data_IF_038978618469
#
_entry.id   IF_038978618469
#
_cell.length_a   1.000
_cell.length_b   1.000
_cell.length_c   1.000
_cell.angle_alpha   90.00
_cell.angle_beta   90.00
_cell.angle_gamma   90.00
#
_symmetry.space_group_name_H-M   'P 1'
#
loop_
_entity.id
_entity.type
_entity.pdbx_description
1 polymer ?
#
# COMPACT_ATOMS: atom_id res chain seq x y z
N UNK A 1 -6.37 25.33 3.01
CA UNK A 1 -5.05 24.70 3.89
C UNK A 1 -5.78 23.26 4.24
N UNK A 2 -4.54 22.47 3.96
CA UNK A 2 -5.04 20.89 3.86
C UNK A 2 -5.33 20.38 5.57
N UNK A 3 -6.45 20.19 6.05
CA UNK A 3 -6.85 20.11 7.38
C UNK A 3 -5.50 18.72 7.86
N UNK A 4 -4.63 19.20 8.03
CA UNK A 4 -3.49 17.56 8.60
C UNK A 4 -4.14 17.14 9.95
N UNK A 5 -4.13 16.20 10.15
CA UNK A 5 -4.46 15.22 11.85
C UNK A 5 -2.76 14.85 12.06
N UNK A 6 -2.26 14.62 11.26
CA UNK A 6 -1.06 14.05 11.99
C UNK A 6 0.67 14.41 10.63
N UNK A 7 1.60 14.64 11.33
CA UNK A 7 2.82 15.19 11.13
C UNK A 7 4.15 14.35 11.31
N UNK A 8 4.88 13.88 10.55
CA UNK A 8 5.88 12.93 10.99
C UNK A 8 6.76 13.87 10.38
N UNK A 9 7.92 14.89 11.50
CA UNK A 9 9.11 15.52 11.00
C UNK A 9 10.35 15.41 11.22
N UNK A 10 11.45 14.57 10.10
CA UNK A 10 12.96 14.44 10.14
C UNK A 10 12.62 13.49 11.29
N UNK A 11 11.91 12.24 11.18
CA UNK A 11 11.68 10.93 12.11
C UNK A 11 13.06 10.67 11.40
N UNK A 12 13.84 9.98 12.68
CA UNK A 12 14.71 9.22 12.93
C UNK A 12 15.20 8.21 13.97
N UNK A 13 15.12 6.69 13.65
CA UNK A 13 15.46 5.70 15.00
C UNK A 13 16.48 4.75 14.69
N UNK A 14 17.11 4.61 15.40
CA UNK A 14 18.12 3.79 15.63
C UNK A 14 17.90 2.43 16.89
N UNK A 15 18.40 1.35 16.62
CA UNK A 15 18.46 0.11 17.53
C UNK A 15 19.66 -0.29 17.49
N UNK A 16 20.41 -0.06 18.61
CA UNK A 16 22.05 -0.17 18.62
C UNK A 16 22.52 0.80 17.53
N UNK A 17 23.49 0.00 16.67
CA UNK A 17 23.86 0.56 15.38
C UNK A 17 23.46 0.99 14.29
N UNK A 18 22.21 0.55 14.13
CA UNK A 18 21.07 -0.17 12.78
C UNK A 18 20.32 1.25 12.76
N UNK A 19 20.45 1.94 12.15
CA UNK A 19 19.58 2.76 11.72
C UNK A 19 18.46 2.72 10.99
N UNK A 20 17.31 2.34 11.56
CA UNK A 20 16.01 2.05 10.59
C UNK A 20 15.20 2.60 10.48
N UNK A 21 14.94 3.92 10.60
CA UNK A 21 13.99 4.93 10.10
C UNK A 21 15.22 6.20 9.81
N UNK A 22 15.29 6.66 8.74
CA UNK A 22 16.15 7.68 8.41
C UNK A 22 15.14 8.69 7.72
N UNK A 23 15.21 10.04 8.54
CA UNK A 23 14.58 10.99 7.59
C UNK A 23 13.41 11.28 7.34
N UNK A 24 12.72 10.35 7.97
CA UNK A 24 11.12 10.21 6.96
C UNK A 24 10.31 11.65 7.59
N UNK A 25 9.48 12.01 6.61
CA UNK A 25 8.91 13.65 6.44
C UNK A 25 7.76 12.86 6.10
N UNK A 26 6.38 13.34 6.37
CA UNK A 26 5.10 12.78 6.15
C UNK A 26 4.22 13.74 6.43
N UNK A 27 3.33 14.03 5.89
CA UNK A 27 1.88 15.01 6.16
C UNK A 27 0.76 14.01 6.39
N UNK A 28 -0.23 14.00 6.71
CA UNK A 28 -1.76 13.25 7.09
C UNK A 28 -2.83 14.01 6.74
N UNK A 29 -3.42 14.09 5.76
CA UNK A 29 -4.95 14.48 6.18
C UNK A 29 -5.90 14.06 6.83
N UNK A 30 -6.62 14.68 7.55
CA UNK A 30 -7.95 14.73 8.23
C UNK A 30 -8.83 13.44 7.17
N UNK A 31 -9.07 12.65 8.31
CA UNK A 31 -9.88 11.07 7.39
C UNK A 31 -9.45 10.22 5.99
N UNK A 32 -8.21 10.95 5.53
CA UNK A 32 -7.49 9.83 4.78
C UNK A 32 -7.46 8.93 5.60
N UNK A 33 -7.39 7.55 4.73
CA UNK A 33 -6.75 6.34 4.90
C UNK A 33 -5.22 6.11 3.95
N UNK A 34 -4.07 6.08 4.97
CA UNK A 34 -2.11 5.90 4.36
C UNK A 34 -2.20 4.72 4.41
N UNK A 35 -1.37 4.16 3.68
CA UNK A 35 -0.55 2.80 3.78
C UNK A 35 0.97 3.05 3.67
N UNK A 36 1.75 2.53 5.09
CA UNK A 36 3.08 2.00 4.74
C UNK A 36 2.97 0.86 4.19
N UNK A 37 3.69 1.00 3.00
CA UNK A 37 3.67 -0.23 1.91
C UNK A 37 5.22 -0.63 1.76
N UNK A 38 5.88 -1.37 1.61
CA UNK A 38 7.18 -2.06 1.53
C UNK A 38 7.42 -3.26 1.53
N UNK A 39 9.08 -3.99 1.61
CA UNK A 39 9.68 -5.35 1.85
C UNK A 39 9.70 -5.27 3.48
N UNK A 40 9.59 -6.66 3.81
CA UNK A 40 9.82 -6.86 4.91
C UNK A 40 11.00 -6.10 6.08
N UNK A 41 10.52 -5.74 6.51
CA UNK A 41 12.15 -5.28 7.47
C UNK A 41 12.39 -3.41 7.40
N UNK A 42 11.43 -3.22 6.36
CA UNK A 42 11.81 -1.26 6.23
C UNK A 42 11.52 -0.71 6.56
N UNK A 43 11.12 -1.13 7.84
CA UNK A 43 10.59 0.04 9.13
C UNK A 43 9.24 0.19 9.21
N UNK A 44 8.14 -0.27 8.51
CA UNK A 44 6.80 0.36 8.44
C UNK A 44 6.26 0.13 10.19
N UNK A 45 5.92 -0.87 10.25
CA UNK A 45 5.92 -1.08 11.92
C UNK A 45 6.31 -0.30 13.00
N UNK A 46 8.10 0.02 13.00
CA UNK A 46 8.88 1.19 13.73
C UNK A 46 7.84 2.16 13.72
N UNK A 47 7.72 2.48 12.54
CA UNK A 47 7.17 3.98 12.38
C UNK A 47 5.60 4.01 13.15
N UNK A 48 5.33 2.85 12.48
CA UNK A 48 3.64 2.97 13.18
C UNK A 48 3.44 2.81 15.08
N UNK A 49 4.56 1.69 15.26
CA UNK A 49 4.77 1.93 16.76
C UNK A 49 5.67 3.43 17.38
N UNK A 50 5.75 4.12 16.52
CA UNK A 50 6.51 5.35 16.71
C UNK A 50 5.06 6.55 17.43
N UNK A 51 4.16 6.63 16.44
CA UNK A 51 2.59 7.32 16.39
C UNK A 51 2.44 6.33 17.28
N UNK A 52 2.38 5.58 17.61
CA UNK A 52 1.23 4.88 18.84
C UNK A 52 2.19 5.23 20.49
N UNK A 53 3.38 5.40 20.21
CA UNK A 53 3.95 5.76 21.60
C UNK A 53 4.77 4.47 22.19
N UNK A 54 4.49 3.43 21.37
CA UNK A 54 5.68 2.35 21.88
C UNK A 54 7.41 2.59 22.01
N UNK A 55 7.73 3.40 20.70
CA UNK A 55 8.67 3.80 20.82
C UNK A 55 8.92 5.62 20.53
N UNK A 56 10.33 5.96 21.26
CA UNK A 56 10.41 7.44 20.74
C UNK A 56 11.37 6.96 19.52
N UNK A 57 10.76 8.23 18.69
CA UNK A 57 12.01 8.66 17.76
C UNK A 57 13.33 9.43 18.54
N UNK A 58 14.48 9.04 17.60
CA UNK A 58 16.07 9.45 18.39
C UNK A 58 15.97 11.08 17.63
N UNK A 59 15.62 11.25 16.61
CA UNK A 59 15.72 12.73 16.27
C UNK A 59 13.91 13.29 15.82
N UNK A 60 13.80 14.13 14.92
CA UNK A 60 12.37 14.02 15.13
C UNK A 60 11.02 14.82 15.36
N UNK A 61 10.45 15.03 15.24
CA UNK A 61 9.08 15.34 15.60
C UNK A 61 7.40 14.66 15.57
N UNK A 62 6.96 14.36 15.97
CA UNK A 62 5.54 13.94 15.39
C UNK A 62 4.38 14.82 16.30
N UNK A 63 3.65 15.29 15.72
CA UNK A 63 2.80 16.20 15.33
C UNK A 63 1.43 15.27 15.47
N UNK A 64 0.32 15.49 16.18
CA UNK A 64 -1.17 15.11 16.26
C UNK A 64 -1.98 16.72 16.80
N UNK A 65 -2.56 17.14 15.82
CA UNK A 65 -3.37 18.31 15.52
C UNK A 65 -2.44 18.98 15.97
N UNK A 66 -1.49 19.20 14.98
CA UNK A 66 -0.26 20.31 15.63
C UNK A 66 0.40 20.76 17.27
N UNK A 67 0.30 19.39 18.06
CA UNK A 67 0.45 19.10 19.14
C UNK A 67 1.69 17.98 19.07
N UNK A 68 2.92 18.20 20.41
CA UNK A 68 3.96 17.10 20.03
C UNK A 68 3.46 16.16 20.70
N UNK A 69 3.66 14.94 20.31
CA UNK A 69 3.24 13.55 21.15
C UNK A 69 4.38 13.02 21.28
N UNK A 70 5.56 12.72 20.68
CA UNK A 70 6.32 12.07 20.84
C UNK A 70 6.94 11.46 22.33
N UNK A 71 6.66 12.35 23.09
CA UNK A 71 6.90 11.63 24.84
C UNK A 71 5.57 11.71 25.50
N UNK A 72 4.49 11.70 24.90
CA UNK A 72 3.27 11.28 25.12
C UNK A 72 3.08 9.95 25.13
N UNK A 73 3.11 8.61 26.54
CA UNK A 73 2.94 7.69 26.92
C UNK A 73 1.75 7.14 25.64
N UNK A 74 1.56 5.85 25.58
CA UNK A 74 0.35 5.00 24.49
C UNK A 74 -1.20 5.52 24.86
N UNK A 75 -0.94 5.19 26.42
CA UNK A 75 -2.48 5.24 26.92
C UNK A 75 -3.13 7.03 27.01
N UNK A 76 -1.64 7.67 26.67
CA UNK A 76 -2.83 9.54 26.84
C UNK A 76 -2.45 9.62 25.40
N UNK A 77 -2.01 9.00 24.42
CA UNK A 77 -2.47 9.52 23.09
C UNK A 77 -4.16 9.22 22.53
N UNK A 78 -4.25 9.90 21.81
CA UNK A 78 -5.71 9.74 21.24
C UNK A 78 -5.36 9.16 20.06
N UNK A 79 -5.35 7.72 19.99
CA UNK A 79 -4.28 6.93 18.87
C UNK A 79 -5.42 5.68 19.39
N UNK A 80 -5.66 5.21 18.37
CA UNK A 80 -5.37 3.16 19.03
C UNK A 80 -5.23 2.15 18.07
N UNK A 81 -4.53 1.43 18.41
CA UNK A 81 -3.90 0.08 17.77
C UNK A 81 -4.67 -0.67 17.94
N UNK A 82 -4.66 -1.58 16.26
CA UNK A 82 -5.10 -2.59 15.86
C UNK A 82 -3.48 -3.99 15.75
N UNK A 83 -3.41 -4.69 16.45
CA UNK A 83 -2.56 -5.29 16.45
C UNK A 83 -2.23 -6.60 15.11
N UNK A 84 -1.39 -6.88 14.33
CA UNK A 84 -1.32 -8.40 13.68
C UNK A 84 -2.26 -9.49 14.62
N UNK A 85 -1.90 -9.59 15.45
CA UNK A 85 -2.54 -10.85 16.06
C UNK A 85 -3.57 -10.78 16.91
N UNK A 86 -3.95 -9.61 16.86
CA UNK A 86 -5.86 -8.65 17.54
C UNK A 86 -5.26 -8.68 18.51
N UNK A 87 -4.46 -9.23 19.67
CA UNK A 87 -4.43 -9.01 20.75
C UNK A 87 -5.33 -9.12 21.79
N UNK A 88 -6.73 -9.99 21.50
CA UNK A 88 -7.78 -10.60 22.22
C UNK A 88 -7.42 -10.73 23.41
N UNK A 89 -7.99 -10.13 25.06
CA UNK A 89 -7.97 -10.56 25.96
C UNK A 89 -8.92 -12.43 25.86
N UNK A 90 -8.06 -13.52 26.07
CA UNK A 90 -8.65 -14.61 25.77
C UNK A 90 -9.49 -14.95 27.24
N UNK A 91 -9.57 -14.65 28.19
CA UNK A 91 -10.59 -14.97 29.41
C UNK A 91 -11.57 -13.58 29.29
N UNK A 92 -11.56 -12.93 28.26
CA UNK A 92 -12.91 -11.72 28.66
C UNK A 92 -13.73 -12.38 27.26
N UNK A 93 -14.84 -12.11 27.49
CA UNK A 93 -15.67 -12.06 26.21
C UNK A 93 -15.77 -11.16 25.35
N UNK A 94 -16.37 -10.58 24.19
CA UNK A 94 -16.59 -9.59 23.31
C UNK A 94 -16.91 -8.34 23.76
N UNK A 95 -18.14 -8.49 24.97
CA UNK A 95 -18.30 -6.88 25.84
C UNK A 95 -17.12 -6.65 26.62
N UNK A 96 -16.77 -7.65 26.66
CA UNK A 96 -15.56 -6.99 28.05
C UNK A 96 -14.04 -6.74 27.61
N UNK A 97 -14.05 -7.25 26.07
CA UNK A 97 -12.94 -6.92 25.74
C UNK A 97 -12.98 -5.54 24.81
N UNK A 98 -14.35 -5.30 23.99
CA UNK A 98 -14.36 -3.75 23.44
C UNK A 98 -14.82 -2.49 24.77
N UNK A 99 -15.35 -3.37 25.77
CA UNK A 99 -15.57 -2.25 26.97
C UNK A 99 -14.42 -2.12 27.86
N UNK A 100 -13.00 -2.69 27.91
CA UNK A 100 -12.01 -2.36 28.68
C UNK A 100 -11.41 -1.12 28.96
N UNK A 101 -10.75 -0.54 27.47
CA UNK A 101 -10.50 0.68 27.68
C UNK A 101 -11.70 1.93 28.32
N UNK A 102 -12.88 1.69 28.25
CA UNK A 102 -13.74 2.59 28.65
C UNK A 102 -13.93 2.50 30.09
N UNK A 103 -13.71 1.51 30.39
CA UNK A 103 -13.68 0.87 32.21
C UNK A 103 -12.42 1.44 32.74
N UNK A 104 -11.63 1.18 32.17
CA UNK A 104 -9.62 1.51 32.23
C UNK A 104 -9.86 3.40 32.65
N UNK A 105 -10.64 3.90 31.75
CA UNK A 105 -11.24 5.38 32.02
C UNK A 105 -12.19 6.01 32.42
N UNK A 106 -12.99 4.90 33.49
CA UNK A 106 -13.97 5.51 34.15
C UNK A 106 -15.22 5.58 34.01
N UNK A 107 -15.45 5.36 32.68
CA UNK A 107 -16.37 6.31 32.44
C UNK A 107 -17.92 5.16 32.79
N UNK A 108 -18.89 6.37 32.89
CA UNK A 108 -20.25 5.75 33.66
C UNK A 108 -20.73 4.49 32.55
N UNK A 109 -21.31 3.81 33.61
CA UNK A 109 -21.70 2.25 33.35
C UNK A 109 -22.80 2.27 31.56
N UNK A 110 -23.87 3.12 31.66
CA UNK A 110 -24.59 3.59 30.94
C UNK A 110 -24.01 4.03 29.37
N UNK A 111 -23.03 4.78 29.59
CA UNK A 111 -22.09 5.44 28.34
C UNK A 111 -21.56 4.28 27.89
N UNK A 112 -20.70 3.22 28.37
CA UNK A 112 -20.30 1.30 27.95
C UNK A 112 -21.05 1.20 27.03
N UNK A 113 -22.45 0.75 27.86
CA UNK A 113 -23.18 -0.24 27.31
C UNK A 113 -23.78 0.24 25.73
N UNK A 114 -23.88 1.43 26.28
CA UNK A 114 -24.09 2.53 24.80
C UNK A 114 -22.78 2.37 23.55
N UNK A 115 -21.97 2.39 23.79
CA UNK A 115 -20.41 2.77 23.04
C UNK A 115 -20.28 1.69 22.40
N UNK A 116 -20.42 0.60 23.62
CA UNK A 116 -20.27 -0.99 23.28
C UNK A 116 -20.81 -1.84 21.92
N UNK A 117 -22.82 -1.39 22.37
CA UNK A 117 -23.38 -2.02 21.22
C UNK A 117 -23.30 -0.91 19.87
N UNK A 118 -23.01 0.20 20.01
CA UNK A 118 -22.91 0.78 18.88
C UNK A 118 -21.30 -0.02 17.85
N UNK A 119 -20.20 0.18 18.76
CA UNK A 119 -19.56 -0.66 18.07
C UNK A 119 -19.59 -2.06 17.60
N UNK A 120 -19.83 -2.71 18.15
CA UNK A 120 -20.38 -3.94 18.06
C UNK A 120 -21.66 -4.35 16.73
N UNK A 121 -22.58 -3.15 17.10
CA UNK A 121 -23.68 -2.94 15.60
C UNK A 121 -22.97 -2.25 14.24
N UNK A 122 -21.63 -0.97 14.70
CA UNK A 122 -20.88 -0.70 13.14
C UNK A 122 -20.09 -2.41 12.93
N UNK A 123 -19.78 -3.29 13.55
CA UNK A 123 -18.79 -4.51 13.32
C UNK A 123 -19.60 -5.93 12.80
N UNK A 124 -21.36 -5.41 12.76
CA UNK A 124 -21.78 -7.04 12.25
C UNK A 124 -21.52 -8.13 13.57
N UNK A 125 -21.26 -7.73 14.74
CA UNK A 125 -21.19 -8.79 15.85
C UNK A 125 -22.36 -8.57 16.93
N UNK A 126 -23.48 -8.12 16.59
CA UNK A 126 -24.48 -8.22 17.45
C UNK A 126 -25.33 -9.55 17.48
N UNK A 127 -25.41 -9.45 19.15
CA UNK A 127 -25.33 -11.51 19.53
C UNK A 127 -24.66 -11.70 20.10
N UNK A 128 -23.10 -11.26 20.23
CA UNK A 128 -22.14 -12.32 20.03
C UNK A 128 -20.98 -11.52 21.22
N UNK A 129 -21.88 -10.59 22.27
CA UNK A 129 -21.45 -9.96 23.76
C UNK A 129 -21.30 -10.76 24.47
N UNK A 130 -21.78 -12.16 24.65
CA UNK A 130 -21.17 -13.49 25.78
C UNK A 130 -19.87 -14.47 25.09
N UNK A 131 -19.72 -14.22 23.90
CA UNK A 131 -18.78 -15.24 22.95
C UNK A 131 -17.38 -14.68 23.77
N UNK A 132 -16.57 -15.50 23.61
CA UNK A 132 -15.01 -15.83 24.32
C UNK A 132 -14.58 -15.75 22.67
N UNK A 133 -13.06 -15.41 22.77
CA UNK A 133 -12.24 -15.11 21.17
C UNK A 133 -12.05 -16.26 20.73
N UNK A 134 -11.82 -18.02 21.47
CA UNK A 134 -11.70 -18.89 21.24
C UNK A 134 -12.97 -19.85 20.83
N UNK A 135 -14.12 -19.28 20.57
CA UNK A 135 -15.28 -19.43 20.11
C UNK A 135 -15.96 -18.96 18.79
N UNK A 136 -14.77 -18.29 18.36
CA UNK A 136 -15.04 -17.01 17.24
C UNK A 136 -13.74 -17.43 16.16
N UNK A 137 -14.52 -17.22 14.70
CA UNK A 137 -13.66 -17.28 13.27
C UNK A 137 -12.46 -15.91 13.65
N UNK A 138 -11.34 -16.45 13.26
CA UNK A 138 -10.09 -15.20 12.58
C UNK A 138 -10.75 -13.65 12.56
N UNK A 139 -11.77 -13.88 11.19
CA UNK A 139 -12.42 -12.36 10.69
C UNK A 139 -13.13 -12.04 11.93
N UNK A 140 -13.92 -12.50 12.92
CA UNK A 140 -14.61 -11.96 13.73
C UNK A 140 -13.89 -12.19 15.39
N UNK A 141 -12.69 -12.39 14.87
CA UNK A 141 -12.06 -11.61 15.90
C UNK A 141 -11.37 -10.62 15.94
N UNK A 142 -10.71 -10.28 14.62
CA UNK A 142 -10.24 -8.99 13.91
C UNK A 142 -11.32 -7.91 14.22
N UNK A 143 -12.85 -8.11 13.96
CA UNK A 143 -13.89 -7.47 13.96
C UNK A 143 -13.89 -6.83 15.29
N UNK A 144 -13.97 -7.65 16.25
CA UNK A 144 -13.83 -7.43 18.06
C UNK A 144 -12.58 -6.38 18.12
N UNK A 145 -11.61 -6.92 17.47
CA UNK A 145 -10.17 -5.98 17.47
C UNK A 145 -10.55 -4.56 17.25
N UNK A 146 -11.17 -4.24 16.24
CA UNK A 146 -11.43 -3.30 15.44
C UNK A 146 -12.50 -2.64 16.76
N UNK A 147 -13.29 -3.03 16.89
CA UNK A 147 -14.75 -2.39 17.74
C UNK A 147 -14.06 -2.47 18.99
N UNK A 148 -12.90 -2.90 19.70
CA UNK A 148 -11.90 -2.49 20.71
C UNK A 148 -11.51 -1.07 20.63
N UNK A 149 -11.03 -1.01 19.42
CA UNK A 149 -10.21 0.23 18.98
C UNK A 149 -11.03 1.13 18.78
N UNK A 150 -12.13 1.36 17.76
CA UNK A 150 -12.89 2.34 17.69
C UNK A 150 -13.80 2.69 18.72
N UNK A 151 -14.41 1.95 19.75
CA UNK A 151 -15.10 2.14 21.12
C UNK A 151 -14.47 3.71 21.99
N UNK A 152 -13.40 3.57 21.47
CA UNK A 152 -12.46 4.47 22.36
C UNK A 152 -12.43 6.30 21.48
N UNK A 153 -13.07 6.51 20.01
CA UNK A 153 -13.10 7.43 19.38
C UNK A 153 -11.91 8.22 18.87
N UNK A 154 -11.09 7.48 18.51
CA UNK A 154 -9.86 7.81 18.78
C UNK A 154 -9.96 8.60 17.30
N UNK A 155 -8.87 10.08 17.24
CA UNK A 155 -8.11 10.71 16.54
C UNK A 155 -7.73 9.87 15.09
N UNK A 156 -6.86 8.77 15.36
CA UNK A 156 -6.02 8.24 14.40
C UNK A 156 -6.33 6.52 14.48
N UNK A 157 -6.45 5.53 13.97
CA UNK A 157 -6.67 4.74 14.18
C UNK A 157 -5.05 3.83 13.19
N UNK A 158 -4.84 3.36 13.55
CA UNK A 158 -3.36 2.23 13.95
C UNK A 158 -3.78 0.99 13.28
N UNK A 159 -3.54 0.47 12.41
CA UNK A 159 -3.09 -1.50 11.79
C UNK A 159 -2.65 -1.35 11.12
N UNK A 160 -1.85 -2.59 12.35
CA UNK A 160 -0.55 -3.46 12.07
C UNK A 160 -1.17 -4.41 11.44
N UNK A 161 -0.54 -4.73 10.23
CA UNK A 161 -1.01 -6.04 9.10
C UNK A 161 -2.29 -6.44 9.67
N UNK A 162 -3.39 -6.07 9.76
CA UNK A 162 -4.57 -6.56 10.25
C UNK A 162 -5.30 -7.54 9.45
N UNK A 163 -5.11 -7.84 8.15
CA UNK A 163 -5.30 -8.45 7.62
C UNK A 163 -4.30 -9.57 6.97
N UNK A 164 -3.59 -10.31 7.44
CA UNK A 164 -2.12 -11.06 7.23
C UNK A 164 -2.79 -12.58 7.65
N UNK A 165 -3.48 -12.76 8.86
CA UNK A 165 -4.03 -14.02 9.43
C UNK A 165 -5.11 -14.36 8.43
N UNK A 166 -5.73 -13.96 7.57
CA UNK A 166 -7.06 -14.00 7.52
C UNK A 166 -6.52 -15.15 5.85
N UNK A 167 -7.78 -15.98 5.11
CA UNK A 167 -7.77 -16.47 3.96
C UNK A 167 -8.49 -15.66 3.07
N UNK A 168 -8.05 -15.66 1.34
CA UNK A 168 -7.88 -14.83 0.74
C UNK A 168 -9.23 -14.21 0.33
N UNK A 169 -10.60 -15.11 0.42
CA UNK A 169 -11.85 -14.85 0.15
C UNK A 169 -12.26 -14.06 1.19
N UNK A 170 -11.84 -14.60 2.62
CA UNK A 170 -12.61 -13.50 3.61
C UNK A 170 -11.67 -12.06 3.93
N UNK A 171 -10.14 -12.10 3.17
CA UNK A 171 -9.39 -10.74 3.10
C UNK A 171 -9.72 -10.09 2.33
N UNK A 172 -10.67 -10.49 1.12
CA UNK A 172 -11.22 -9.36 -0.15
C UNK A 172 -12.40 -9.09 0.61
N UNK A 173 -13.25 -9.87 1.61
CA UNK A 173 -14.68 -8.85 1.91
C UNK A 173 -14.68 -8.27 3.18
N UNK A 174 -13.37 -8.61 4.21
CA UNK A 174 -13.12 -7.17 5.49
C UNK A 174 -12.34 -6.50 5.14
N UNK A 175 -11.58 -6.60 3.79
CA UNK A 175 -10.87 -4.87 3.27
C UNK A 175 -12.03 -3.94 2.63
N UNK A 176 -13.15 -4.50 1.94
CA UNK A 176 -14.17 -3.41 1.35
C UNK A 176 -14.83 -3.13 2.87
N UNK A 177 -15.76 -4.55 3.59
CA UNK A 177 -15.69 -3.40 5.20
C UNK A 177 -14.92 -2.31 5.64
N UNK A 178 -13.99 -2.49 6.02
CA UNK A 178 -13.02 -1.61 6.60
C UNK A 178 -13.18 -0.52 6.04
N UNK A 179 -12.62 -0.51 4.86
CA UNK A 179 -12.90 1.15 4.11
C UNK A 179 -13.97 1.88 4.34
N UNK A 180 -15.30 1.04 4.19
CA UNK A 180 -16.21 1.45 4.22
C UNK A 180 -16.58 1.83 5.96
N UNK A 181 -16.48 1.65 6.67
CA UNK A 181 -16.44 2.08 8.18
C UNK A 181 -15.74 3.21 7.89
N UNK A 182 -14.44 3.22 8.30
CA UNK A 182 -13.24 4.51 7.64
C UNK A 182 -14.00 5.71 7.54
N UNK A 183 -14.45 5.33 5.96
CA UNK A 183 -15.16 6.44 5.36
C UNK A 183 -16.26 6.72 6.36
N UNK A 184 -17.38 6.09 6.47
CA UNK A 184 -18.40 6.62 7.00
C UNK A 184 -18.28 7.10 8.19
N UNK A 185 -17.11 7.03 9.01
CA UNK A 185 -17.15 8.09 10.43
C UNK A 185 -15.61 8.63 10.13
N UNK A 186 -15.45 9.10 8.95
CA UNK A 186 -14.04 9.80 8.29
C UNK A 186 -13.15 10.24 9.16
N UNK A 187 -12.96 8.12 9.57
CA UNK A 187 -11.49 8.51 10.41
C UNK A 187 -10.41 8.19 10.03
N UNK A 188 -9.73 9.18 9.99
CA UNK A 188 -7.72 9.18 9.73
C UNK A 188 -7.18 7.81 10.25
N UNK A 189 -6.83 7.23 9.33
CA UNK A 189 -6.11 5.52 9.40
C UNK A 189 -4.96 5.59 8.84
N UNK A 190 -3.91 5.56 9.35
CA UNK A 190 -2.47 4.33 9.03
C UNK A 190 -2.65 2.79 9.10
N UNK A 191 -2.45 2.63 8.20
CA UNK A 191 -2.59 1.19 7.50
C UNK A 191 -0.86 0.04 7.18
N UNK A 192 -0.72 -0.83 7.76
CA UNK A 192 0.74 -1.00 7.06
C UNK A 192 0.51 -2.44 6.76
N UNK A 193 1.02 -2.58 5.47
CA UNK A 193 1.15 -3.92 4.98
C UNK A 193 2.23 -3.96 4.16
N UNK A 194 2.27 -5.77 3.68
CA UNK A 194 3.05 -6.00 2.56
C UNK A 194 2.60 -6.35 1.25
N UNK A 195 1.46 -6.28 1.46
CA UNK A 195 0.32 -6.85 0.15
C UNK A 195 -0.18 -5.37 -0.73
N UNK A 196 0.52 -5.40 -1.92
CA UNK A 196 -0.12 -4.36 -3.08
C UNK A 196 -1.69 -4.53 -3.12
N UNK A 197 -2.06 -5.63 -2.79
CA UNK A 197 -3.76 -5.20 -3.41
C UNK A 197 -4.69 -4.52 -2.54
N UNK A 198 -3.77 -4.69 -1.18
CA UNK A 198 -5.26 -3.94 -0.17
C UNK A 198 -4.06 -2.59 0.07
N UNK A 199 -3.15 -2.25 -0.47
CA UNK A 199 -2.65 -0.46 -0.61
C UNK A 199 -2.82 0.11 -1.79
N UNK A 200 -3.29 -0.73 -2.80
CA UNK A 200 -3.78 0.24 -4.01
C UNK A 200 -5.59 0.49 -3.83
N UNK A 201 -6.18 -0.70 -3.22
CA UNK A 201 -7.23 -0.77 -3.20
C UNK A 201 -8.53 0.30 -2.20
N UNK A 202 -7.19 0.06 -0.92
CA UNK A 202 -8.17 0.72 0.29
C UNK A 202 -7.27 2.39 0.74
N UNK A 203 -6.20 2.94 -0.50
CA UNK A 203 -5.27 4.05 0.13
C UNK A 203 -6.28 5.14 -0.57
N UNK A 204 -6.17 6.01 0.12
CA UNK A 204 -6.04 7.83 -0.34
C UNK A 204 -4.54 7.91 -0.75
N UNK A 205 -3.85 7.51 0.17
CA UNK A 205 -2.07 7.90 0.24
C UNK A 205 -1.42 6.58 0.64
N UNK A 206 -0.88 6.46 -0.39
CA UNK A 206 0.79 4.83 -0.13
C UNK A 206 1.70 5.96 -0.13
N UNK A 207 2.47 5.61 1.18
CA UNK A 207 3.92 5.92 1.71
C UNK A 207 4.78 4.59 1.11
N UNK A 208 5.24 4.73 0.31
CA UNK A 208 6.53 3.34 -0.27
C UNK A 208 7.68 3.51 0.52
N UNK A 209 8.01 2.08 1.38
CA UNK A 209 9.47 2.51 2.34
C UNK A 209 9.93 1.60 1.52
N UNK A 210 11.40 1.91 1.61
CA UNK A 210 12.50 0.95 1.14
C UNK A 210 13.85 1.33 2.47
N UNK A 211 14.55 0.19 3.14
CA UNK A 211 15.48 0.17 4.19
C UNK A 211 15.32 1.94 5.09
N UNK A 212 14.28 2.04 5.45
CA UNK A 212 14.19 3.39 6.44
C UNK A 212 13.89 4.55 5.71
N UNK A 213 13.95 4.18 4.85
CA UNK A 213 13.73 5.90 3.81
C UNK A 213 12.33 5.61 3.09
N UNK A 214 11.65 6.85 2.85
CA UNK A 214 10.53 7.08 1.75
C UNK A 214 10.83 7.43 0.65
N UNK A 215 10.99 6.12 -0.27
CA UNK A 215 10.91 6.46 -1.99
C UNK A 215 10.23 6.84 -2.58
N UNK A 216 8.76 6.94 -2.08
CA UNK A 216 7.41 7.96 -2.67
C UNK A 216 6.15 7.80 -2.06
N UNK A 217 5.77 8.75 -2.09
CA UNK A 217 4.09 9.22 -1.86
C UNK A 217 3.39 9.60 -2.51
N UNK A 218 2.44 8.79 -2.70
CA UNK A 218 1.26 9.47 -3.56
C UNK A 218 0.12 8.51 -3.57
N UNK A 219 -1.45 9.35 -4.47
CA UNK A 219 -2.32 8.13 -5.10
C UNK A 219 -1.72 7.10 -5.13
N UNK A 220 -2.55 5.77 -4.82
CA UNK A 220 -2.72 4.71 -5.62
C UNK A 220 -2.65 4.79 -7.09
N UNK A 221 -3.08 5.83 -8.36
CA UNK A 221 -3.02 5.92 -9.37
C UNK A 221 -1.12 6.43 -9.91
N UNK A 222 -0.87 7.19 -9.04
CA UNK A 222 0.75 8.06 -9.19
C UNK A 222 1.94 7.38 -8.38
N UNK A 223 1.56 6.20 -7.65
CA UNK A 223 2.50 5.17 -7.24
C UNK A 223 1.94 4.00 -8.28
N UNK A 224 1.22 3.72 -8.97
CA UNK A 224 1.30 2.44 -9.78
C UNK A 224 1.85 3.08 -11.33
N UNK A 225 1.18 4.25 -12.09
CA UNK A 225 1.32 4.90 -13.31
C UNK A 225 2.59 5.57 -13.41
N UNK A 226 2.82 6.51 -12.21
CA UNK A 226 3.75 7.28 -11.85
C UNK A 226 5.04 7.24 -11.42
N UNK A 227 5.96 6.01 -11.43
CA UNK A 227 6.70 5.57 -10.43
C UNK A 227 8.17 6.42 -10.45
N UNK A 228 8.79 6.86 -9.48
CA UNK A 228 9.27 8.00 -9.29
C UNK A 228 10.91 7.24 -9.73
N UNK A 229 10.95 6.23 -9.08
CA UNK A 229 12.19 5.14 -8.98
C UNK A 229 11.85 3.89 -9.85
N UNK A 230 12.84 3.06 -10.37
CA UNK A 230 13.00 1.21 -11.24
C UNK A 230 12.69 0.70 -9.82
N UNK A 231 12.81 1.14 -8.57
CA UNK A 231 12.30 -0.02 -7.06
C UNK A 231 11.08 0.59 -7.40
N UNK A 232 10.37 1.57 -6.86
CA UNK A 232 8.85 1.75 -7.07
C UNK A 232 8.34 1.06 -8.50
N UNK A 233 8.85 0.97 -8.91
CA UNK A 233 7.96 0.50 -10.48
C UNK A 233 7.78 -0.89 -10.36
N UNK A 234 9.25 -1.71 -9.86
CA UNK A 234 9.32 -3.43 -9.85
C UNK A 234 8.43 -3.58 -8.43
N UNK A 235 8.54 -3.00 -7.45
CA UNK A 235 7.66 -3.18 -6.28
C UNK A 235 6.59 -3.31 -6.35
N UNK A 236 5.72 -2.52 -6.77
CA UNK A 236 4.28 -1.98 -7.27
C UNK A 236 3.74 -3.24 -8.66
N UNK A 237 3.52 -3.83 -8.12
CA UNK A 237 2.98 -4.64 -9.40
C UNK A 237 4.27 -5.02 -10.60
N UNK A 238 3.92 -5.91 -11.34
CA UNK A 238 4.75 -6.22 -12.79
C UNK A 238 5.00 -5.27 -13.33
N UNK A 239 6.40 -5.12 -14.00
CA UNK A 239 6.32 -3.90 -15.01
C UNK A 239 7.37 -4.40 -16.02
N UNK A 240 7.65 -3.77 -16.82
CA UNK A 240 8.62 -3.85 -17.68
C UNK A 240 10.17 -2.79 -17.58
N UNK A 241 11.21 -2.73 -17.40
CA UNK A 241 11.77 -1.62 -17.19
C UNK A 241 12.55 -1.73 -17.99
N UNK A 242 12.91 -0.98 -19.19
CA UNK A 242 13.86 -0.68 -20.22
C UNK A 242 14.62 0.34 -20.07
N UNK A 243 16.22 0.43 -19.77
CA UNK A 243 16.99 1.29 -19.95
C UNK A 243 17.55 2.06 -21.03
N UNK A 244 16.96 2.86 -21.49
CA UNK A 244 17.26 3.76 -22.46
C UNK A 244 18.16 5.20 -22.22
N UNK A 245 18.87 5.49 -23.61
CA UNK A 245 19.34 6.62 -23.59
C UNK A 245 18.10 8.04 -24.27
N UNK A 246 18.45 9.05 -23.58
CA UNK A 246 17.83 9.96 -24.34
C UNK A 246 18.55 10.38 -25.30
N UNK A 247 18.03 11.06 -26.77
CA UNK A 247 18.59 11.56 -28.31
C UNK A 247 18.10 12.75 -27.88
N UNK A 248 16.85 13.54 -27.04
CA UNK A 248 16.96 15.03 -26.62
C UNK A 248 15.82 15.42 -27.37
N UNK A 249 14.68 16.22 -26.97
CA UNK A 249 13.43 16.61 -27.05
C UNK A 249 12.57 15.54 -26.19
N UNK A 250 11.91 14.75 -26.89
CA UNK A 250 10.90 14.08 -26.21
C UNK A 250 11.24 12.80 -27.03
N UNK A 251 12.18 12.40 -26.95
CA UNK A 251 13.01 10.94 -27.65
C UNK A 251 13.90 10.05 -26.56
N UNK A 252 13.83 8.73 -26.81
CA UNK A 252 14.97 8.19 -26.16
C UNK A 252 15.00 7.04 -27.33
N UNK A 253 16.16 6.25 -27.11
CA UNK A 253 16.80 5.17 -27.90
C UNK A 253 16.34 3.71 -26.79
N UNK A 254 16.04 3.05 -27.28
CA UNK A 254 15.98 1.48 -26.99
C UNK A 254 16.34 0.94 -28.02
N UNK A 255 17.72 0.13 -28.14
CA UNK A 255 18.66 -0.30 -28.97
C UNK A 255 18.68 0.44 -30.12
N UNK A 256 18.17 -0.23 -31.38
CA UNK A 256 18.02 0.48 -32.74
C UNK A 256 16.87 1.40 -32.79
N UNK A 257 16.14 1.30 -32.06
CA UNK A 257 14.54 1.95 -32.13
C UNK A 257 14.86 3.20 -31.33
N UNK A 258 13.53 4.47 -31.95
CA UNK A 258 13.43 5.59 -31.34
C UNK A 258 11.65 5.18 -30.60
N UNK A 259 11.53 5.68 -29.50
CA UNK A 259 10.53 5.66 -28.66
C UNK A 259 10.41 7.18 -28.38
N UNK A 260 9.43 7.73 -28.78
CA UNK A 260 9.10 8.80 -27.94
C UNK A 260 8.19 9.25 -26.66
N UNK A 261 8.47 10.07 -25.82
CA UNK A 261 8.17 9.71 -24.39
C UNK A 261 7.28 11.45 -24.36
N UNK A 262 6.50 11.56 -23.23
CA UNK A 262 5.72 12.35 -22.64
C UNK A 262 6.37 13.62 -22.11
N UNK A 263 7.75 13.13 -21.35
CA UNK A 263 8.44 13.95 -20.55
C UNK A 263 9.90 14.50 -21.80
N UNK A 264 10.44 15.90 -21.52
CA UNK A 264 11.86 16.00 -22.36
C UNK A 264 12.83 15.43 -21.45
N UNK A 265 13.94 14.55 -22.55
CA UNK A 265 14.98 13.96 -21.97
C UNK A 265 16.48 14.77 -22.73
N UNK A 266 17.58 15.00 -21.93
CA UNK A 266 18.10 15.47 -22.42
C UNK A 266 18.78 14.51 -23.01
N UNK A 267 19.93 14.61 -24.33
CA UNK A 267 20.74 13.87 -24.87
C UNK A 267 21.94 13.49 -24.62
N UNK A 268 21.93 12.19 -24.56
CA UNK A 268 23.12 11.34 -23.89
C UNK A 268 23.00 10.70 -22.53
N UNK A 269 21.91 11.30 -21.84
CA UNK A 269 21.04 10.85 -20.87
C UNK A 269 20.74 9.67 -20.40
N UNK A 270 21.05 8.72 -19.13
CA UNK A 270 20.48 7.67 -19.27
C UNK A 270 18.91 7.41 -18.64
N UNK A 271 18.26 6.77 -18.70
CA UNK A 271 16.92 6.93 -18.27
C UNK A 271 15.93 5.64 -17.85
N UNK A 272 15.11 5.19 -17.04
CA UNK A 272 14.45 4.06 -17.28
C UNK A 272 13.03 4.32 -17.92
N UNK A 273 12.29 3.65 -19.34
CA UNK A 273 11.08 2.93 -19.48
C UNK A 273 10.35 1.77 -18.36
N UNK A 274 9.11 2.78 -17.64
CA UNK A 274 8.20 1.57 -17.06
C UNK A 274 7.27 1.26 -17.80
N UNK A 275 6.97 0.05 -18.55
CA UNK A 275 5.93 -0.31 -19.12
C UNK A 275 5.07 -1.31 -18.55
N UNK A 276 3.22 -0.95 -18.14
CA UNK A 276 2.81 -2.44 -17.18
C UNK A 276 2.78 -3.49 -18.10
N UNK A 277 2.60 -4.76 -18.04
CA UNK A 277 2.25 -5.80 -18.86
C UNK A 277 0.80 -5.94 -19.81
N UNK A 278 -0.34 -5.39 -19.22
CA UNK A 278 -1.67 -5.22 -19.47
C UNK A 278 -1.93 -3.52 -20.12
N UNK A 279 -0.54 -2.53 -20.48
CA UNK A 279 -0.70 -2.05 -21.53
C UNK A 279 0.30 -2.48 -23.01
N UNK A 280 0.60 -3.83 -22.82
CA UNK A 280 1.15 -4.02 -24.22
C UNK A 280 0.24 -4.97 -24.93
N UNK A 281 0.43 -5.04 -26.13
CA UNK A 281 -0.71 -5.95 -27.52
C UNK A 281 0.41 -6.64 -27.59
N UNK A 282 -0.30 -7.99 -27.76
CA UNK A 282 1.26 -8.66 -28.36
C UNK A 282 0.09 -8.94 -29.77
N UNK A 283 0.95 -9.20 -31.16
CA UNK A 283 0.26 -9.06 -32.54
C UNK A 283 1.62 -9.61 -33.30
N UNK A 284 1.23 -9.90 -34.40
CA UNK A 284 1.35 -10.39 -35.84
C UNK A 284 2.12 -9.51 -36.59
N UNK A 285 1.88 -8.54 -36.87
CA UNK A 285 2.12 -7.46 -37.76
C UNK A 285 2.14 -5.76 -36.66
N UNK A 286 2.97 -5.29 -37.34
CA UNK A 286 3.27 -3.42 -36.23
C UNK A 286 2.13 -3.22 -36.52
N UNK A 287 1.39 -2.40 -35.49
CA UNK A 287 0.67 -1.59 -35.46
C UNK A 287 0.97 0.00 -35.45
N UNK A 288 -0.05 0.55 -36.64
CA UNK A 288 0.25 1.91 -37.15
C UNK A 288 0.08 3.00 -35.95
N UNK A 289 0.72 3.91 -36.17
CA UNK A 289 1.14 5.23 -34.48
C UNK A 289 1.55 4.26 -33.20
N UNK A 290 1.20 3.36 -33.01
CA UNK A 290 2.46 2.91 -31.70
C UNK A 290 3.79 2.48 -31.90
N UNK A 291 4.54 2.40 -30.82
CA UNK A 291 5.63 1.51 -30.78
C UNK A 291 5.19 0.31 -30.89
N UNK A 292 6.33 -0.53 -31.48
CA UNK A 292 6.53 -1.86 -32.47
C UNK A 292 7.91 -2.39 -32.09
N UNK A 293 8.00 -3.06 -30.63
CA UNK A 293 9.25 -3.97 -30.60
C UNK A 293 8.89 -5.48 -31.03
N UNK A 294 10.18 -6.09 -32.18
CA UNK A 294 10.23 -7.42 -32.30
C UNK A 294 10.49 -8.13 -31.13
N UNK A 295 9.36 -9.22 -31.31
CA UNK A 295 9.92 -10.21 -29.96
C UNK A 295 9.62 -11.37 -30.54
N UNK A 296 10.21 -12.12 -29.81
CA UNK A 296 10.01 -13.79 -30.15
C UNK A 296 9.29 -14.55 -28.62
N UNK A 297 8.24 -15.09 -28.67
CA UNK A 297 7.08 -16.00 -27.81
C UNK A 297 8.13 -16.84 -26.93
N UNK A 298 8.68 -16.93 -26.09
CA UNK A 298 9.28 -18.29 -25.45
C UNK A 298 8.56 -18.85 -24.51
N UNK A 299 7.82 -18.18 -23.31
CA UNK A 299 6.62 -19.21 -22.81
C UNK A 299 5.47 -18.36 -23.01
N UNK A 300 3.73 -19.45 -22.24
CA UNK A 300 2.87 -18.68 -21.80
C UNK A 300 2.12 -19.13 -20.44
N UNK A 301 1.39 -18.50 -19.88
CA UNK A 301 1.17 -19.01 -18.72
C UNK A 301 -0.66 -18.35 -18.56
N UNK A 302 -1.45 -19.59 -18.40
CA UNK A 302 -2.73 -19.17 -18.15
C UNK A 302 -3.06 -18.83 -16.92
N UNK A 303 -3.63 -17.30 -16.66
CA UNK A 303 -4.03 -17.50 -14.96
C UNK A 303 -5.70 -17.25 -15.12
N UNK A 304 -5.85 -17.90 -16.00
CA UNK A 304 -7.79 -17.97 -15.59
C UNK A 304 -8.29 -16.37 -16.32
N UNK A 305 -8.09 -15.42 -15.52
CA UNK A 305 -8.62 -13.78 -16.83
C UNK A 305 -7.70 -13.28 -17.18
N UNK A 306 -6.86 -14.06 -17.30
CA UNK A 306 -5.25 -13.00 -18.57
C UNK A 306 -4.43 -14.68 -18.79
N UNK A 307 -3.96 -14.23 -20.18
CA UNK A 307 -2.74 -15.74 -20.43
C UNK A 307 -1.53 -14.29 -20.39
N UNK A 308 -0.76 -14.66 -19.34
CA UNK A 308 0.69 -13.51 -19.39
C UNK A 308 1.86 -14.51 -20.47
N UNK A 309 2.21 -13.85 -21.27
CA UNK A 309 3.65 -13.86 -22.22
C UNK A 309 4.58 -13.53 -21.89
N UNK A 310 5.34 -14.30 -21.69
CA UNK A 310 7.30 -14.27 -21.61
C UNK A 310 7.79 -14.40 -23.10
N UNK A 311 8.35 -12.95 -23.61
CA UNK A 311 8.98 -12.47 -25.00
C UNK A 311 10.13 -12.27 -25.13
N UNK A 312 10.86 -12.53 -25.51
CA UNK A 312 12.34 -12.14 -25.90
C UNK A 312 12.15 -11.06 -26.83
N UNK A 313 13.01 -9.94 -26.90
CA UNK A 313 13.69 -8.83 -27.84
C UNK A 313 14.79 -9.61 -28.46
N UNK A 314 15.01 -8.38 -29.64
CA UNK A 314 16.33 -8.86 -30.48
C UNK A 314 17.61 -8.44 -29.64
N UNK A 315 17.39 -7.61 -28.14
CA UNK A 315 18.36 -7.07 -27.40
C UNK A 315 18.32 -8.41 -26.33
N UNK A 316 17.67 -9.34 -26.38
CA UNK A 316 17.50 -10.89 -25.22
C UNK A 316 17.01 -10.54 -24.04
N UNK A 317 16.31 -9.21 -23.86
CA UNK A 317 15.48 -8.80 -22.67
C UNK A 317 14.32 -9.64 -22.75
N UNK A 318 14.29 -9.90 -21.72
CA UNK A 318 12.46 -10.65 -21.22
C UNK A 318 11.69 -9.66 -21.02
N UNK A 319 10.83 -9.47 -22.29
CA UNK A 319 9.68 -8.30 -21.44
C UNK A 319 7.72 -9.84 -20.99
N UNK A 320 7.19 -8.90 -20.51
CA UNK A 320 6.24 -10.22 -19.86
C UNK A 320 4.76 -9.09 -19.85
N UNK A 321 3.95 -9.77 -21.23
CA UNK A 321 2.57 -8.96 -21.61
C UNK A 321 1.34 -9.88 -21.29
N UNK A 322 0.52 -9.11 -20.71
CA UNK A 322 -0.22 -9.57 -19.96
C UNK A 322 -2.05 -9.75 -21.45
N UNK A 323 -2.68 -10.35 -21.46
CA UNK A 323 -3.74 -10.26 -22.45
C UNK A 323 -4.85 -10.45 -21.91
N UNK A 324 -6.13 -9.38 -21.71
CA UNK A 324 -7.41 -9.98 -20.78
C UNK A 324 -7.91 -10.03 -22.44
N UNK A 325 -9.11 -11.37 -22.09
CA UNK A 325 -9.73 -11.67 -23.18
C UNK A 325 -9.12 -12.45 -23.74
N UNK A 326 -8.52 -13.36 -23.47
CA UNK A 326 -7.69 -14.33 -23.86
C UNK A 326 -8.61 -15.31 -25.14
N UNK A 327 -8.82 -14.62 -25.88
CA UNK A 327 -9.51 -15.47 -26.88
C UNK A 327 -9.33 -16.67 -27.45
N UNK A 328 -9.38 -17.25 -28.70
CA UNK A 328 -9.24 -18.64 -29.04
C UNK A 328 -7.99 -18.69 -29.09
N UNK A 329 -7.73 -17.72 -29.73
CA UNK A 329 -6.11 -17.76 -30.86
C UNK A 329 -4.90 -17.38 -29.87
N UNK A 330 -4.12 -18.10 -29.63
CA UNK A 330 -2.93 -18.67 -28.95
C UNK A 330 -1.82 -18.07 -30.26
N UNK A 331 -1.02 -17.38 -29.99
CA UNK A 331 0.17 -16.77 -30.48
C UNK A 331 1.27 -17.66 -29.95
N UNK A 332 1.80 -17.89 -30.99
CA UNK A 332 3.39 -18.81 -31.08
C UNK A 332 4.47 -18.06 -32.10
N UNK A 333 5.42 -18.19 -31.73
CA UNK A 333 6.74 -17.81 -32.66
C UNK A 333 7.34 -16.18 -32.19
N UNK A 334 7.28 -15.43 -33.48
CA UNK A 334 7.53 -13.99 -33.73
C UNK A 334 6.37 -13.38 -33.49
N UNK A 335 6.69 -12.30 -33.13
CA UNK A 335 5.11 -11.26 -32.78
C UNK A 335 5.76 -9.74 -32.09
N UNK A 336 4.94 -9.24 -32.60
CA UNK A 336 5.51 -7.82 -31.89
C UNK A 336 4.70 -7.33 -30.92
N UNK A 337 5.40 -6.93 -29.69
CA UNK A 337 5.26 -6.04 -28.65
C UNK A 337 4.67 -4.59 -28.84
N UNK A 338 3.54 -4.20 -28.93
CA UNK A 338 2.93 -3.10 -29.21
C UNK A 338 2.23 -2.42 -28.48
N UNK A 339 2.58 -0.64 -28.25
CA UNK A 339 2.17 -0.18 -27.17
C UNK A 339 1.99 1.11 -27.35
N UNK A 340 0.86 2.09 -27.31
CA UNK A 340 0.78 3.87 -26.96
C UNK A 340 2.32 4.04 -26.39
N UNK A 341 3.04 5.17 -27.30
CA UNK A 341 4.41 5.47 -26.31
C UNK A 341 3.86 6.33 -24.67
N UNK A 342 2.48 7.26 -24.65
CA UNK A 342 1.55 7.63 -23.58
C UNK A 342 1.57 6.57 -22.27
N UNK A 343 1.85 5.33 -22.79
CA UNK A 343 1.92 4.51 -21.76
C UNK A 343 3.08 3.39 -21.26
N UNK A 344 4.01 4.47 -21.66
CA UNK A 344 5.65 4.23 -20.79
C UNK A 344 5.98 5.11 -20.21
N UNK A 345 6.07 5.13 -19.15
CA UNK A 345 6.03 5.85 -17.76
C UNK A 345 8.18 6.56 -17.81
N UNK A 346 8.36 7.51 -18.19
CA UNK A 346 9.69 7.64 -18.13
C UNK A 346 10.64 8.24 -17.04
N UNK A 347 11.36 6.89 -16.06
CA UNK A 347 11.80 7.36 -14.90
C UNK A 347 13.33 8.27 -15.01
N UNK A 348 13.08 8.88 -14.30
CA UNK A 348 14.43 9.54 -14.40
C UNK A 348 15.93 9.92 -13.23
N UNK A 349 14.90 9.37 -11.78
CA UNK A 349 15.88 9.19 -10.91
C UNK A 349 16.36 7.49 -10.87
N UNK A 350 17.68 6.96 -11.29
CA UNK A 350 17.83 5.78 -11.30
C UNK A 350 18.30 5.05 -9.86
N UNK A 351 17.88 5.96 -8.74
CA UNK A 351 18.73 5.52 -7.61
C UNK A 351 17.36 4.36 -6.95
N UNK A 352 18.15 3.34 -6.24
CA UNK A 352 17.79 2.00 -5.66
C UNK A 352 17.47 2.36 -4.59
#
# INVERSE_FOLDING_TARGET
MSDLVLQLKQINKYFGRSHVIKDVNIDFEKGHFVTFLGPSGCGKTTLLRMVAGFYEPDNGEILLNGKRIERIPPYSRNTAMVFQEYALFPHMNVFDNVSYGLRVKNRPKEEIERRVKEALDLMQLKGMEDRFPNQMSGGQQQRVAVARALVMNPEVLLLDEPLSNLDAKLRESVRVELRDIQKKMGLSTIYVTHDQSEALSMSDMIVVLKGGVVHQTGSPQEIYFEPKTPFVADFIGTTNILSVKGLGENTVSYGNDRIPTTKSVNAGQEYCLSIRPECLKLVKEAVDGQVNVKVTIQNKMFLGEKIRYFVNDSLGKEWIIDIYDPGRTILEGEAYAAFPFEKAWLIEDLTD
#
